data_IF_430814548362
#
_entry.id   IF_430814548362
#
_cell.length_a   1.000
_cell.length_b   1.000
_cell.length_c   1.000
_cell.angle_alpha   90.00
_cell.angle_beta   90.00
_cell.angle_gamma   90.00
#
_symmetry.space_group_name_H-M   'P 1'
#
loop_
_entity.id
_entity.type
_entity.pdbx_description
1 polymer ?
#
# COMPACT_ATOMS: atom_id res chain seq x y z
N UNK A 1 -35.47 -11.17 4.95
CA UNK A 1 -34.00 -10.59 4.42
C UNK A 1 -34.31 -11.15 2.49
N UNK A 2 -33.99 -9.72 1.37
CA UNK A 2 -34.02 -10.28 0.51
C UNK A 2 -33.17 -11.38 0.09
N UNK A 3 -33.18 -12.57 -0.67
CA UNK A 3 -32.06 -12.85 -0.97
C UNK A 3 -31.00 -12.19 -1.97
N UNK A 4 -29.58 -12.39 -2.03
CA UNK A 4 -28.58 -11.70 -2.86
C UNK A 4 -28.66 -12.16 -4.06
N UNK A 5 -29.12 -11.02 -5.40
CA UNK A 5 -28.84 -11.38 -6.55
C UNK A 5 -27.39 -12.06 -7.05
N UNK A 6 -27.83 -13.11 -7.82
CA UNK A 6 -26.49 -13.21 -8.29
C UNK A 6 -25.43 -12.20 -8.87
N UNK A 7 -26.18 -11.55 -9.58
CA UNK A 7 -25.49 -11.23 -10.54
C UNK A 7 -26.52 -10.19 -10.69
N UNK A 8 -25.94 -8.71 -11.35
CA UNK A 8 -26.61 -6.98 -11.39
C UNK A 8 -26.54 -6.50 -12.89
N UNK A 9 -27.46 -5.84 -13.64
CA UNK A 9 -26.83 -4.56 -14.31
C UNK A 9 -26.63 -3.86 -13.52
N UNK A 10 -24.99 -2.89 -14.48
CA UNK A 10 -24.56 -1.88 -13.46
C UNK A 10 -24.49 -0.82 -14.70
N UNK A 11 -24.81 0.23 -14.32
CA UNK A 11 -25.03 1.35 -15.27
C UNK A 11 -24.22 2.46 -14.99
N UNK A 12 -22.71 2.95 -15.60
CA UNK A 12 -22.20 4.16 -15.35
C UNK A 12 -22.49 5.14 -15.88
N UNK A 13 -23.19 5.91 -14.85
CA UNK A 13 -23.49 7.55 -15.35
C UNK A 13 -23.00 8.23 -15.87
N UNK A 14 -21.87 8.64 -15.62
CA UNK A 14 -21.15 9.68 -16.11
C UNK A 14 -20.29 8.89 -17.77
N UNK A 15 -20.04 7.69 -18.03
CA UNK A 15 -20.13 7.53 -19.60
C UNK A 15 -21.44 6.76 -20.08
N UNK A 16 -21.92 6.97 -19.23
CA UNK A 16 -23.72 6.44 -20.03
C UNK A 16 -23.79 4.80 -20.62
N UNK A 17 -22.85 4.01 -19.70
CA UNK A 17 -22.67 2.77 -20.55
C UNK A 17 -23.15 2.22 -19.39
N UNK A 18 -24.14 0.42 -19.72
CA UNK A 18 -24.80 -0.11 -19.49
C UNK A 18 -24.02 -1.61 -19.76
N UNK A 19 -23.82 -2.36 -18.22
CA UNK A 19 -23.25 -3.75 -18.37
C UNK A 19 -24.11 -4.41 -17.82
N UNK A 20 -24.92 -5.99 -18.86
CA UNK A 20 -25.21 -6.71 -17.99
C UNK A 20 -25.25 -8.07 -17.58
N UNK A 21 -25.61 -8.47 -16.25
CA UNK A 21 -25.38 -9.54 -15.89
C UNK A 21 -24.23 -9.86 -15.39
N UNK A 22 -23.23 -8.49 -14.71
CA UNK A 22 -22.37 -8.68 -13.96
C UNK A 22 -22.41 -9.22 -12.62
N UNK A 23 -21.18 -9.88 -12.35
CA UNK A 23 -21.59 -11.10 -11.28
C UNK A 23 -21.40 -10.14 -10.04
N UNK A 24 -22.00 -10.61 -8.97
CA UNK A 24 -21.80 -9.62 -7.67
C UNK A 24 -20.94 -9.85 -6.64
N UNK A 25 -19.82 -10.44 -7.23
CA UNK A 25 -18.32 -10.07 -6.68
C UNK A 25 -17.73 -9.58 -7.27
N UNK A 26 -18.07 -9.41 -8.61
CA UNK A 26 -17.40 -8.24 -9.57
C UNK A 26 -17.87 -6.57 -9.64
N UNK A 27 -18.83 -6.72 -9.19
CA UNK A 27 -19.88 -5.08 -8.65
C UNK A 27 -19.06 -4.81 -7.33
N UNK A 28 -18.73 -5.60 -6.66
CA UNK A 28 -18.49 -5.27 -5.06
C UNK A 28 -16.87 -5.06 -5.15
N UNK A 29 -16.08 -5.94 -5.86
CA UNK A 29 -14.80 -5.11 -6.36
C UNK A 29 -14.40 -4.03 -6.73
N UNK A 30 -15.15 -3.32 -8.00
CA UNK A 30 -15.36 -2.54 -8.66
C UNK A 30 -16.00 -1.52 -7.73
N UNK A 31 -16.82 -1.63 -6.60
CA UNK A 31 -17.29 -0.80 -6.09
C UNK A 31 -15.70 -0.11 -4.57
N UNK A 32 -15.46 -1.82 -4.07
CA UNK A 32 -13.92 -1.30 -3.03
C UNK A 32 -12.72 -0.71 -3.88
N UNK A 33 -12.64 -1.07 -5.23
CA UNK A 33 -11.56 -0.40 -5.95
C UNK A 33 -11.84 1.45 -6.64
N UNK A 34 -13.04 1.58 -6.09
CA UNK A 34 -13.80 2.75 -6.31
C UNK A 34 -13.95 3.69 -8.19
N UNK A 35 -13.94 2.52 -8.59
CA UNK A 35 -14.36 2.28 -10.34
C UNK A 35 -16.03 2.52 -10.30
N UNK A 36 -16.32 2.25 -8.83
CA UNK A 36 -18.31 2.36 -9.36
C UNK A 36 -18.09 3.83 -8.22
N UNK A 37 -18.82 4.97 -9.42
CA UNK A 37 -19.09 5.99 -8.22
C UNK A 37 -20.00 5.87 -7.39
N UNK A 38 -20.36 6.46 -6.48
CA UNK A 38 -21.55 6.45 -5.91
C UNK A 38 -23.05 7.03 -6.58
N UNK A 39 -23.02 7.69 -7.48
CA UNK A 39 -23.49 7.93 -8.16
C UNK A 39 -24.47 7.17 -9.34
N UNK A 40 -23.21 5.90 -9.56
CA UNK A 40 -24.02 4.95 -10.59
C UNK A 40 -24.97 4.46 -10.63
N UNK A 41 -25.39 3.70 -10.80
CA UNK A 41 -27.11 2.90 -10.77
C UNK A 41 -26.50 1.52 -10.86
N UNK A 42 -27.36 0.76 -9.87
CA UNK A 42 -27.33 -0.61 -10.49
C UNK A 42 -28.93 -1.40 -9.94
N UNK A 43 -28.78 -2.60 -10.37
CA UNK A 43 -29.95 -3.37 -10.36
C UNK A 43 -29.93 -4.35 -10.95
N UNK A 44 -31.03 -5.76 -9.83
CA UNK A 44 -31.03 -7.39 -10.09
C UNK A 44 -30.86 -7.33 -11.32
N UNK A 45 -29.97 -8.44 -12.02
CA UNK A 45 -30.17 -8.82 -13.38
C UNK A 45 -31.30 -9.40 -13.63
N UNK A 46 -32.02 -9.51 -14.71
CA UNK A 46 -33.16 -10.21 -15.21
C UNK A 46 -34.72 -9.27 -14.39
N UNK A 47 -34.38 -8.39 -13.77
CA UNK A 47 -35.58 -7.65 -13.06
C UNK A 47 -35.73 -6.69 -13.71
N UNK A 48 -37.15 -6.33 -13.73
CA UNK A 48 -37.36 -4.98 -13.89
C UNK A 48 -37.46 -3.94 -13.32
N UNK A 49 -36.57 -3.54 -12.30
CA UNK A 49 -36.95 -3.00 -11.27
C UNK A 49 -35.81 -1.42 -11.36
N UNK A 50 -37.00 -0.81 -11.31
CA UNK A 50 -35.82 0.33 -11.25
C UNK A 50 -34.18 0.64 -10.71
N UNK A 51 -33.98 1.53 -11.61
CA UNK A 51 -32.63 1.87 -11.22
C UNK A 51 -32.34 2.70 -10.39
N UNK A 52 -30.92 1.47 -9.20
CA UNK A 52 -30.96 2.31 -7.36
C UNK A 52 -29.41 2.60 -7.64
N UNK A 53 -29.64 3.52 -6.51
CA UNK A 53 -27.86 4.37 -6.80
C UNK A 53 -27.19 3.76 -6.28
N UNK A 54 -25.71 3.20 -6.59
CA UNK A 54 -25.21 2.59 -5.46
C UNK A 54 -25.30 2.67 -4.28
N UNK A 55 -24.95 4.14 -3.67
CA UNK A 55 -25.21 4.43 -2.30
C UNK A 55 -26.91 4.23 -1.66
N UNK A 56 -27.84 3.65 -1.95
CA UNK A 56 -28.85 3.63 -1.72
C UNK A 56 -28.87 1.94 -1.71
N UNK A 57 -28.15 1.20 -2.21
CA UNK A 57 -28.34 -0.36 -2.30
C UNK A 57 -27.54 -1.04 -1.22
N UNK A 58 -28.20 -1.46 0.13
CA UNK A 58 -28.22 -1.63 1.78
C UNK A 58 -26.43 -2.83 1.27
N UNK A 59 -26.40 -3.63 0.17
CA UNK A 59 -25.48 -4.70 0.02
C UNK A 59 -23.88 -3.92 -0.27
N UNK A 60 -24.23 -3.55 -1.00
CA UNK A 60 -22.76 -2.04 -1.72
C UNK A 60 -22.69 -1.36 -1.07
N UNK A 61 -23.48 -0.66 -0.03
CA UNK A 61 -22.45 0.18 0.24
C UNK A 61 -22.08 0.21 1.70
N UNK A 62 -21.77 -0.97 2.61
CA UNK A 62 -20.89 -1.15 2.88
C UNK A 62 -19.34 -1.38 2.35
N UNK A 63 -19.05 -1.62 0.93
CA UNK A 63 -17.76 -1.21 0.16
C UNK A 63 -17.68 -0.17 -0.86
N UNK A 64 -18.24 1.13 -0.59
CA UNK A 64 -18.30 2.06 -0.41
C UNK A 64 -16.90 2.68 0.23
N UNK A 65 -15.65 2.94 0.04
CA UNK A 65 -15.07 3.89 0.56
C UNK A 65 -15.21 5.26 1.54
N UNK A 66 -15.36 4.55 3.28
CA UNK A 66 -16.06 5.84 4.10
C UNK A 66 -15.09 6.81 3.70
N UNK A 67 -15.79 7.92 3.54
CA UNK A 67 -15.05 9.27 3.60
C UNK A 67 -14.22 8.84 4.47
N UNK A 68 -12.73 9.18 4.65
CA UNK A 68 -11.96 9.24 5.53
C UNK A 68 -12.09 10.77 5.73
N UNK A 69 -12.14 11.14 7.39
CA UNK A 69 -12.45 12.83 7.93
C UNK A 69 -10.67 13.36 7.65
N UNK A 70 -9.71 12.37 7.18
CA UNK A 70 -8.54 12.79 7.03
C UNK A 70 -8.07 13.52 5.45
N UNK A 71 -9.14 13.14 4.67
CA UNK A 71 -9.19 13.99 3.70
C UNK A 71 -10.60 14.49 2.94
N UNK A 72 -11.00 15.21 3.93
CA UNK A 72 -11.92 16.42 3.73
C UNK A 72 -10.50 17.67 3.27
N UNK A 73 -10.67 18.29 1.98
CA UNK A 73 -9.92 19.11 1.33
C UNK A 73 -10.88 19.98 2.15
N UNK A 74 -9.81 21.50 2.54
CA UNK A 74 -10.41 22.66 3.17
C UNK A 74 -11.26 23.41 2.37
N UNK A 75 -12.13 23.13 2.92
CA UNK A 75 -13.65 23.72 2.15
C UNK A 75 -12.96 24.78 1.53
N UNK A 76 -13.77 25.87 0.43
CA UNK A 76 -12.84 27.07 -0.14
C UNK A 76 -13.68 27.78 0.44
N UNK A 77 -12.84 28.45 1.45
CA UNK A 77 -12.93 30.24 2.01
C UNK A 77 -13.93 30.89 1.41
N UNK A 78 -15.40 30.82 1.97
CA UNK A 78 -15.45 31.69 1.46
C UNK A 78 -15.52 33.22 1.76
N UNK A 79 -15.29 33.32 0.72
CA UNK A 79 -15.22 35.03 0.49
C UNK A 79 -16.35 36.02 1.31
N UNK A 80 -16.51 36.72 2.05
CA UNK A 80 -17.47 37.37 1.98
C UNK A 80 -17.33 38.39 0.97
N UNK A 81 -18.42 39.03 0.18
CA UNK A 81 -18.62 40.35 -0.93
C UNK A 81 -17.92 41.41 -0.44
N UNK A 82 -17.38 41.44 -1.38
CA UNK A 82 -16.68 43.13 -1.74
C UNK A 82 -16.86 43.25 -3.25
N UNK A 83 -17.96 44.10 -3.62
CA UNK A 83 -18.56 44.49 -5.22
C UNK A 83 -17.41 45.49 -5.35
N UNK A 84 -16.79 45.49 -6.71
CA UNK A 84 -17.13 46.30 -7.50
C UNK A 84 -15.66 47.34 -8.31
N UNK A 85 -15.04 47.01 -8.92
CA UNK A 85 -14.22 47.66 -9.76
C UNK A 85 -13.50 47.31 -10.60
N UNK A 86 -13.41 46.88 -11.53
CA UNK A 86 -12.45 47.39 -12.55
C UNK A 86 -12.72 48.53 -13.31
N UNK A 87 -11.35 49.34 -13.66
CA UNK A 87 -10.75 48.90 -14.40
C UNK A 87 -9.37 49.38 -15.19
N UNK A 88 -9.25 48.75 -16.37
CA UNK A 88 -8.24 49.15 -16.84
C UNK A 88 -7.19 50.16 -16.73
N UNK A 89 -6.45 50.55 -17.35
CA UNK A 89 -5.75 50.74 -18.78
C UNK A 89 -3.85 51.22 -17.86
N UNK A 90 -3.46 51.53 -18.92
CA UNK A 90 -1.93 52.24 -19.51
C UNK A 90 -0.52 51.95 -18.72
N UNK A 91 0.38 51.34 -19.34
CA UNK A 91 1.71 52.16 -19.06
C UNK A 91 1.70 53.22 -19.44
N UNK A 92 2.66 53.94 -19.05
CA UNK A 92 3.97 54.35 -19.89
C UNK A 92 5.39 54.53 -19.26
N UNK A 93 6.37 54.31 -19.76
CA UNK A 93 8.06 54.60 -19.79
C UNK A 93 8.81 54.98 -18.74
N UNK A 94 9.93 54.81 -19.18
CA UNK A 94 11.36 55.25 -18.14
C UNK A 94 11.54 56.64 -18.10
N UNK A 95 12.03 57.38 -16.92
CA UNK A 95 12.98 58.56 -17.19
C UNK A 95 14.17 57.76 -16.55
N UNK A 96 15.20 58.61 -17.39
CA UNK A 96 16.94 58.51 -17.48
C UNK A 96 17.11 59.14 -16.06
N UNK A 97 18.57 58.85 -15.53
CA UNK A 97 19.29 58.88 -14.32
C UNK A 97 19.51 60.31 -14.11
N UNK A 98 19.30 60.63 -12.72
CA UNK A 98 19.78 61.73 -12.16
C UNK A 98 21.17 61.76 -11.69
N UNK A 99 21.86 61.81 -11.65
CA UNK A 99 23.38 62.14 -11.30
C UNK A 99 23.23 63.50 -10.39
N UNK A 100 23.60 62.87 -9.14
CA UNK A 100 23.61 63.48 -8.11
C UNK A 100 25.01 63.75 -7.17
N UNK A 101 25.44 64.91 -6.77
CA UNK A 101 26.70 64.82 -6.71
C UNK A 101 27.53 64.71 -5.35
N UNK A 102 28.85 63.38 -5.49
CA UNK A 102 29.81 63.30 -4.00
C UNK A 102 29.61 64.21 -3.22
N UNK A 103 29.05 63.40 -1.69
CA UNK A 103 29.73 64.07 -0.65
C UNK A 103 30.99 63.18 -0.33
N UNK A 104 31.80 64.29 0.24
CA UNK A 104 33.49 63.60 0.46
C UNK A 104 32.99 63.29 1.82
N UNK A 105 33.87 62.08 2.42
CA UNK A 105 34.14 61.05 3.06
C UNK A 105 34.12 61.94 4.41
N UNK A 106 33.23 61.76 5.44
CA UNK A 106 33.41 62.04 6.41
C UNK A 106 33.70 60.95 7.33
N UNK A 107 34.36 61.04 8.54
CA UNK A 107 35.77 60.56 9.24
C UNK A 107 34.15 59.42 10.16
N UNK A 108 34.35 58.03 9.73
CA UNK A 108 33.46 57.08 10.34
C UNK A 108 34.17 57.50 11.93
N UNK A 109 33.10 57.64 12.79
CA UNK A 109 33.22 56.88 14.42
C UNK A 109 32.72 55.88 14.45
N UNK A 110 33.26 54.81 14.48
CA UNK A 110 33.29 53.55 15.06
C UNK A 110 32.12 53.29 16.16
N UNK A 111 31.44 52.50 15.96
CA UNK A 111 30.11 52.16 16.63
C UNK A 111 30.44 50.86 16.76
N UNK A 112 30.46 50.01 18.31
CA UNK A 112 30.54 49.33 18.16
C UNK A 112 29.07 48.53 18.33
N UNK A 113 27.90 48.49 17.05
CA UNK A 113 26.91 48.00 17.29
C UNK A 113 26.46 47.12 16.24
N UNK A 114 27.17 46.19 15.59
CA UNK A 114 27.02 46.02 14.21
C UNK A 114 27.10 44.13 13.81
N UNK A 115 27.20 44.00 15.58
CA UNK A 115 27.60 42.13 15.16
C UNK A 115 26.24 41.02 15.45
N UNK A 116 24.94 42.12 15.79
CA UNK A 116 23.59 41.59 15.53
C UNK A 116 23.14 40.75 14.38
N UNK A 117 23.14 41.44 13.12
CA UNK A 117 23.10 41.20 11.78
C UNK A 117 24.09 39.88 11.64
N UNK A 118 23.14 38.88 11.97
CA UNK A 118 23.73 37.65 11.40
C UNK A 118 23.95 37.81 9.99
N UNK A 119 25.36 37.51 9.37
CA UNK A 119 25.07 37.46 7.94
C UNK A 119 24.84 36.39 7.67
N UNK A 120 23.18 36.86 6.80
CA UNK A 120 22.66 35.49 6.42
C UNK A 120 23.04 35.08 4.81
N UNK A 121 24.09 35.66 4.15
CA UNK A 121 24.54 35.14 3.14
C UNK A 121 24.90 33.79 2.79
N UNK A 122 26.12 33.26 4.92
CA UNK A 122 26.41 31.77 4.70
C UNK A 122 25.04 30.92 4.85
N UNK A 123 23.95 31.41 5.62
CA UNK A 123 22.90 30.78 5.72
C UNK A 123 22.13 30.29 4.26
N UNK A 124 21.92 31.21 3.42
CA UNK A 124 21.09 30.73 2.05
C UNK A 124 22.63 29.94 1.62
N UNK A 125 23.37 29.98 1.70
CA UNK A 125 23.83 28.95 0.85
C UNK A 125 23.55 27.42 1.28
N UNK A 126 24.34 27.46 2.77
CA UNK A 126 24.08 26.01 3.36
C UNK A 126 22.53 25.49 3.81
N UNK A 127 21.43 26.56 3.16
CA UNK A 127 19.96 25.77 2.81
C UNK A 127 20.04 25.27 1.55
N UNK A 128 20.47 25.90 0.40
CA UNK A 128 20.85 25.78 -0.84
C UNK A 128 21.32 24.06 -1.03
N UNK A 129 22.44 24.22 -0.33
CA UNK A 129 22.84 22.96 -0.57
C UNK A 129 22.63 21.77 0.15
N UNK A 130 22.09 21.85 0.96
CA UNK A 130 20.87 20.96 2.19
C UNK A 130 19.74 20.70 1.09
N UNK A 131 18.80 21.68 0.13
CA UNK A 131 17.68 21.41 -0.33
C UNK A 131 18.09 20.40 -2.12
N UNK A 132 19.06 20.82 -2.45
CA UNK A 132 19.84 19.59 -3.76
C UNK A 132 20.07 18.67 -3.31
N UNK A 133 20.60 18.38 -2.05
CA UNK A 133 21.15 17.07 -1.11
C UNK A 133 19.59 16.48 -0.89
N UNK A 134 18.30 16.72 -0.34
CA UNK A 134 17.06 16.38 -0.13
C UNK A 134 16.62 15.70 -1.21
N UNK A 135 16.49 16.68 -2.62
CA UNK A 135 16.13 16.33 -3.96
C UNK A 135 16.47 15.21 -4.31
N UNK A 136 18.46 15.14 -4.71
CA UNK A 136 18.64 14.15 -4.79
C UNK A 136 18.66 13.05 -4.12
N UNK A 137 18.47 12.72 -2.53
CA UNK A 137 18.01 11.46 -2.18
C UNK A 137 16.80 11.02 -2.45
N UNK A 138 15.57 11.92 -2.51
CA UNK A 138 14.73 11.88 -2.64
C UNK A 138 14.27 11.17 -4.00
N UNK A 139 14.88 11.75 -4.96
CA UNK A 139 14.61 10.67 -6.50
C UNK A 139 15.64 10.04 -6.13
N UNK A 140 16.56 9.95 -5.79
CA UNK A 140 17.38 8.05 -5.74
C UNK A 140 16.39 6.80 -4.61
N UNK A 141 15.77 7.88 -3.75
CA UNK A 141 14.86 6.56 -3.13
C UNK A 141 13.83 6.07 -3.79
N UNK A 142 13.26 6.68 -4.82
CA UNK A 142 12.35 6.77 -5.57
C UNK A 142 12.74 5.73 -6.87
N UNK A 143 13.70 5.35 -6.53
CA UNK A 143 14.90 4.85 -8.05
C UNK A 143 15.07 3.43 -7.40
N UNK A 144 14.93 2.83 -6.11
CA UNK A 144 15.05 1.43 -5.41
C UNK A 144 13.51 1.26 -5.18
N UNK A 145 12.27 0.87 -6.41
CA UNK A 145 11.56 0.02 -6.24
C UNK A 145 12.35 -1.31 -5.77
N UNK A 146 13.00 -1.62 -4.84
CA UNK A 146 13.18 -3.09 -4.00
C UNK A 146 11.75 -3.74 -4.70
N UNK A 147 11.72 -4.06 -5.98
CA UNK A 147 10.73 -5.18 -6.70
C UNK A 147 10.53 -6.20 -5.63
N UNK A 148 9.59 -6.38 -5.19
CA UNK A 148 9.36 -6.45 -3.65
C UNK A 148 7.97 -7.52 -5.00
N UNK A 149 8.46 -8.84 -5.48
CA UNK A 149 7.39 -9.26 -6.67
C UNK A 149 5.96 -9.03 -6.03
N UNK A 150 5.09 -8.45 -7.06
CA UNK A 150 3.94 -8.78 -6.29
C UNK A 150 3.40 -10.29 -6.39
N UNK A 151 2.60 -10.27 -5.44
CA UNK A 151 2.10 -11.57 -5.25
C UNK A 151 1.39 -12.80 -6.40
N UNK A 152 1.86 -12.36 -7.41
CA UNK A 152 0.85 -13.11 -8.43
C UNK A 152 -0.01 -14.13 -8.34
N UNK A 153 0.40 -15.14 -6.56
CA UNK A 153 -0.47 -16.09 -6.64
C UNK A 153 -1.00 -16.31 -5.14
N UNK A 154 -1.45 -14.95 -4.43
CA UNK A 154 -2.21 -14.73 -3.83
C UNK A 154 -3.57 -15.45 -3.62
N UNK A 155 -4.13 -15.09 -4.93
CA UNK A 155 -5.99 -15.91 -5.37
C UNK A 155 -5.61 -17.44 -5.13
N UNK A 156 -4.80 -18.29 -5.82
CA UNK A 156 -4.82 -19.17 -5.85
C UNK A 156 -3.64 -20.62 -4.99
N UNK A 157 -3.55 -20.96 -3.80
CA UNK A 157 -2.90 -21.80 -3.09
C UNK A 157 -3.96 -22.94 -4.37
N UNK A 158 -2.57 -23.16 -5.43
CA UNK A 158 -2.60 -24.60 -6.70
C UNK A 158 -2.77 -25.42 -4.86
N UNK A 159 -4.07 -25.92 -5.07
CA UNK A 159 -4.11 -26.95 -3.91
C UNK A 159 -3.94 -28.80 -4.64
N UNK A 160 -2.34 -28.27 -4.54
CA UNK A 160 -1.13 -29.07 -4.47
C UNK A 160 -1.38 -30.25 -3.07
N UNK A 161 -1.89 -31.43 -3.61
CA UNK A 161 -2.07 -32.82 -2.64
C UNK A 161 -1.10 -32.71 -2.02
N UNK A 162 0.49 -32.51 -2.45
CA UNK A 162 1.20 -33.21 -2.68
C UNK A 162 2.30 -32.12 -1.46
N UNK A 163 1.86 -30.70 -1.74
CA UNK A 163 2.69 -29.55 -1.66
C UNK A 163 2.54 -29.38 0.04
N UNK A 164 3.75 -29.42 0.39
CA UNK A 164 4.11 -29.60 2.01
C UNK A 164 4.25 -27.97 2.67
N UNK A 165 3.56 -27.67 3.33
CA UNK A 165 3.22 -26.14 4.06
C UNK A 165 3.93 -26.26 5.53
N UNK A 166 4.63 -25.25 6.16
CA UNK A 166 5.34 -25.04 7.39
C UNK A 166 4.52 -23.65 7.74
N UNK A 167 3.44 -23.90 8.45
CA UNK A 167 2.54 -22.53 9.48
C UNK A 167 3.83 -22.03 10.28
N UNK A 168 3.79 -21.09 9.78
CA UNK A 168 4.43 -20.19 11.30
C UNK A 168 3.46 -19.48 12.25
N UNK A 169 3.11 -19.71 13.31
CA UNK A 169 1.79 -18.99 14.22
C UNK A 169 2.75 -18.45 15.50
N UNK A 170 2.27 -17.05 16.14
CA UNK A 170 2.82 -16.44 17.11
C UNK A 170 1.96 -17.31 18.54
N UNK A 171 3.20 -17.15 19.54
CA UNK A 171 2.30 -18.21 20.38
C UNK A 171 2.64 -16.57 21.56
N UNK A 172 3.75 -15.95 21.71
CA UNK A 172 3.65 -14.81 22.26
C UNK A 172 4.25 -14.14 21.35
N UNK A 173 4.92 -12.49 22.02
CA UNK A 173 5.58 -11.40 21.24
C UNK A 173 6.74 -12.13 20.70
N UNK A 174 7.48 -12.65 21.60
CA UNK A 174 9.02 -13.63 20.93
C UNK A 174 8.79 -14.76 20.26
N UNK A 175 7.94 -15.60 21.07
CA UNK A 175 7.90 -17.02 20.73
C UNK A 175 6.81 -17.52 19.33
N UNK A 176 7.40 -18.23 18.84
CA UNK A 176 6.32 -18.83 17.63
C UNK A 176 6.21 -20.18 17.59
N UNK A 177 5.59 -21.14 17.27
CA UNK A 177 5.35 -22.24 16.61
C UNK A 177 5.21 -22.23 15.52
N UNK A 178 5.79 -23.66 14.88
CA UNK A 178 5.91 -24.10 13.51
C UNK A 178 4.93 -25.37 13.45
N UNK A 179 3.73 -25.43 12.89
CA UNK A 179 3.10 -26.41 12.47
C UNK A 179 3.42 -27.19 10.63
N UNK A 180 3.40 -28.31 10.49
CA UNK A 180 4.40 -29.19 9.07
C UNK A 180 3.22 -29.97 8.99
N UNK A 181 2.41 -29.48 7.95
CA UNK A 181 1.18 -30.31 7.12
C UNK A 181 1.08 -30.40 5.59
N UNK A 182 0.87 -31.56 5.35
CA UNK A 182 0.75 -31.84 3.78
C UNK A 182 -0.59 -31.51 2.90
N UNK A 183 -0.32 -30.97 1.89
CA UNK A 183 -1.44 -30.31 1.16
C UNK A 183 -2.73 -29.72 1.92
N UNK A 184 -4.02 -30.41 1.92
CA UNK A 184 -5.26 -30.13 2.54
C UNK A 184 -5.29 -30.69 3.70
N UNK A 185 -4.40 -31.65 4.51
CA UNK A 185 -4.67 -32.47 5.54
C UNK A 185 -4.47 -31.31 6.76
N UNK A 186 -4.78 -31.01 7.44
CA UNK A 186 -4.45 -31.36 8.98
C UNK A 186 -3.32 -31.67 9.20
N UNK A 187 -2.00 -30.83 10.03
CA UNK A 187 -1.11 -31.23 10.81
C UNK A 187 -1.60 -32.52 11.77
N UNK A 188 -0.37 -33.11 11.60
CA UNK A 188 0.00 -34.40 12.36
C UNK A 188 0.40 -34.21 14.22
N UNK A 189 -1.01 -34.50 15.17
CA UNK A 189 -0.51 -33.50 16.56
C UNK A 189 1.01 -33.54 17.03
N UNK A 190 1.80 -34.41 16.14
CA UNK A 190 3.06 -34.58 16.25
C UNK A 190 4.04 -33.60 15.99
N UNK A 191 3.88 -33.11 14.82
CA UNK A 191 3.80 -32.31 13.55
C UNK A 191 3.16 -30.80 13.81
N UNK A 192 2.22 -30.46 15.16
CA UNK A 192 1.72 -29.45 15.73
C UNK A 192 2.37 -29.08 16.68
N UNK A 193 2.45 -27.68 16.95
CA UNK A 193 3.21 -26.79 17.99
C UNK A 193 4.76 -27.33 18.11
N UNK A 194 5.72 -27.41 17.16
CA UNK A 194 6.79 -27.47 16.98
C UNK A 194 7.26 -26.04 17.81
N UNK A 195 8.89 -25.76 18.43
CA UNK A 195 9.12 -24.88 19.28
C UNK A 195 9.67 -24.36 18.55
N UNK A 196 10.76 -24.85 18.03
CA UNK A 196 12.05 -24.88 16.57
C UNK A 196 12.30 -24.98 15.66
N UNK A 197 12.98 -24.35 14.74
CA UNK A 197 13.01 -24.73 13.36
C UNK A 197 13.54 -25.63 12.85
N UNK A 198 14.41 -26.41 13.57
CA UNK A 198 15.06 -27.92 13.58
C UNK A 198 13.92 -28.64 14.13
N UNK A 199 13.05 -28.44 14.77
CA UNK A 199 12.04 -30.06 14.91
C UNK A 199 11.23 -29.20 13.80
N UNK A 200 10.40 -28.64 13.55
CA UNK A 200 10.30 -28.47 12.04
C UNK A 200 11.01 -29.05 11.14
N UNK A 201 12.17 -29.10 10.74
CA UNK A 201 12.94 -29.67 9.91
C UNK A 201 13.04 -31.08 10.41
N UNK A 202 12.97 -31.39 11.18
CA UNK A 202 12.72 -33.34 12.02
C UNK A 202 11.44 -33.38 11.24
N UNK A 203 10.63 -32.93 11.88
CA UNK A 203 9.26 -33.17 11.32
C UNK A 203 8.88 -33.26 9.45
N UNK A 204 9.85 -32.45 9.03
CA UNK A 204 9.29 -32.00 7.17
C UNK A 204 10.24 -33.37 6.89
N UNK A 205 11.38 -33.53 7.30
CA UNK A 205 11.77 -34.71 6.92
C UNK A 205 11.73 -35.88 7.28
N UNK A 206 10.67 -36.59 8.25
CA UNK A 206 9.69 -37.20 8.57
C UNK A 206 8.72 -37.72 7.31
N UNK A 207 8.28 -36.20 6.76
CA UNK A 207 7.30 -36.42 5.94
C UNK A 207 7.46 -36.98 4.72
N UNK A 208 9.27 -35.92 4.62
CA UNK A 208 9.67 -36.37 2.76
C UNK A 208 10.12 -37.80 2.58
N UNK A 209 10.20 -38.75 3.78
CA UNK A 209 10.30 -40.15 3.55
C UNK A 209 9.13 -40.90 2.91
N UNK A 210 8.25 -39.95 2.96
CA UNK A 210 6.92 -40.85 2.38
C UNK A 210 7.02 -40.68 1.12
N UNK A 211 7.23 -39.91 0.39
CA UNK A 211 7.22 -38.50 -0.76
C UNK A 211 7.95 -39.23 -2.40
N UNK A 212 7.20 -39.98 -3.09
CA UNK A 212 8.59 -40.24 -4.41
C UNK A 212 8.64 -39.59 -5.31
N UNK A 213 8.43 -38.24 -4.68
CA UNK A 213 8.85 -36.81 -5.98
C UNK A 213 9.05 -35.75 -4.87
N UNK A 214 10.35 -34.96 -5.44
CA UNK A 214 10.51 -33.88 -4.53
C UNK A 214 9.15 -32.82 -4.24
N UNK A 215 8.56 -32.72 -3.55
CA UNK A 215 7.63 -31.68 -3.23
C UNK A 215 7.84 -30.39 -3.11
N UNK A 216 7.09 -29.06 -3.31
CA UNK A 216 7.32 -28.01 -3.12
C UNK A 216 7.14 -27.56 -1.51
N UNK A 217 7.94 -27.25 -0.83
CA UNK A 217 7.63 -26.32 0.21
C UNK A 217 7.37 -25.09 0.57
N UNK A 218 6.36 -24.74 0.63
CA UNK A 218 5.56 -23.41 1.55
C UNK A 218 5.72 -23.23 2.50
N UNK A 219 6.25 -21.98 2.93
CA UNK A 219 6.32 -21.26 3.90
C UNK A 219 5.13 -20.10 4.52
N UNK A 220 4.44 -20.91 5.38
CA UNK A 220 3.11 -19.66 5.45
C UNK A 220 3.02 -18.82 6.84
N UNK A 221 3.57 -17.86 6.93
CA UNK A 221 3.59 -16.89 8.03
C UNK A 221 2.63 -16.11 8.23
N UNK A 222 2.21 -15.30 9.55
CA UNK A 222 1.50 -14.01 9.88
C UNK A 222 2.29 -12.67 9.31
N UNK A 223 1.31 -11.84 8.73
CA UNK A 223 1.82 -10.64 8.89
C UNK A 223 2.66 -9.89 9.93
N UNK A 224 2.34 -10.22 10.94
CA UNK A 224 2.53 -9.60 12.09
C UNK A 224 3.83 -10.43 12.63
N UNK A 225 4.51 -10.98 11.97
CA UNK A 225 5.73 -12.16 12.44
C UNK A 225 7.12 -11.45 12.23
N UNK A 226 8.18 -11.61 12.82
CA UNK A 226 9.40 -11.43 12.38
C UNK A 226 10.05 -11.97 11.54
N UNK A 227 10.54 -10.81 10.47
CA UNK A 227 10.99 -11.39 9.24
C UNK A 227 12.11 -12.45 9.27
N UNK A 228 13.10 -12.31 10.69
CA UNK A 228 14.16 -13.33 10.75
C UNK A 228 14.13 -14.61 10.88
N UNK A 229 12.92 -14.63 11.62
CA UNK A 229 12.30 -16.17 11.83
C UNK A 229 11.73 -17.17 10.49
N UNK A 230 11.25 -16.07 9.20
CA UNK A 230 11.18 -16.44 8.33
C UNK A 230 12.38 -16.76 7.45
N UNK A 231 13.53 -15.83 7.58
CA UNK A 231 15.40 -16.13 7.07
C UNK A 231 16.08 -17.45 7.63
N UNK A 232 15.68 -18.13 8.94
CA UNK A 232 16.06 -18.43 9.58
C UNK A 232 15.65 -20.12 8.67
N UNK A 233 14.54 -20.20 8.35
CA UNK A 233 13.32 -21.63 8.21
C UNK A 233 14.12 -21.40 6.62
N UNK A 234 14.30 -20.48 6.23
CA UNK A 234 14.95 -20.41 4.64
C UNK A 234 16.20 -20.80 4.41
N UNK A 235 17.01 -20.69 5.03
CA UNK A 235 18.37 -20.60 5.10
C UNK A 235 18.81 -22.49 5.63
N UNK A 236 17.84 -22.74 6.56
CA UNK A 236 17.87 -24.30 6.78
C UNK A 236 17.28 -25.24 5.71
N UNK A 237 16.07 -25.10 4.77
CA UNK A 237 15.77 -25.73 4.20
C UNK A 237 16.78 -25.36 2.54
N UNK A 238 17.70 -24.62 2.61
CA UNK A 238 18.25 -24.47 1.11
C UNK A 238 19.58 -25.78 1.31
N UNK A 239 20.12 -26.32 1.95
CA UNK A 239 20.76 -27.29 1.70
C UNK A 239 19.85 -28.80 1.39
N UNK A 240 18.56 -28.82 1.67
CA UNK A 240 17.55 -29.47 1.28
C UNK A 240 17.09 -29.74 -0.39
N UNK A 241 16.94 -28.55 -0.81
CA UNK A 241 16.97 -27.83 -2.17
C UNK A 241 18.18 -28.27 -2.57
N UNK A 242 19.09 -28.02 -2.56
CA UNK A 242 20.66 -28.29 -3.00
C UNK A 242 20.78 -29.68 -3.18
N UNK A 243 19.97 -30.30 -2.31
CA UNK A 243 20.62 -31.95 -2.18
C UNK A 243 18.83 -32.48 -3.24
N UNK A 244 18.21 -31.60 -3.98
CA UNK A 244 17.18 -31.79 -4.95
C UNK A 244 15.96 -32.80 -4.28
N UNK A 245 16.29 -32.96 -2.65
CA UNK A 245 15.05 -33.62 -2.10
C UNK A 245 13.83 -32.60 -2.11
N UNK A 246 14.14 -31.32 -1.92
CA UNK A 246 12.73 -30.69 -2.47
C UNK A 246 12.62 -29.52 -3.76
N UNK A 247 11.71 -29.62 -4.22
CA UNK A 247 11.67 -28.69 -5.68
C UNK A 247 11.95 -27.29 -5.55
N UNK A 248 11.30 -27.00 -4.49
CA UNK A 248 10.84 -25.11 -4.82
C UNK A 248 10.43 -24.90 -3.23
N UNK A 249 11.27 -23.12 -2.84
CA UNK A 249 10.69 -23.24 -1.52
C UNK A 249 9.60 -22.20 -1.55
N UNK A 250 9.13 -21.93 -1.47
CA UNK A 250 8.04 -20.68 -1.73
C UNK A 250 7.48 -20.06 0.15
N UNK A 251 7.51 -18.55 0.33
CA UNK A 251 7.33 -17.79 1.39
C UNK A 251 6.05 -17.29 0.89
N UNK A 252 4.50 -17.24 1.45
CA UNK A 252 3.51 -17.14 1.14
C UNK A 252 3.32 -16.27 2.97
N UNK A 253 2.70 -14.50 2.93
CA UNK A 253 1.75 -14.22 4.12
C UNK A 253 0.62 -14.78 4.00
N UNK A 254 -0.09 -15.39 4.82
CA UNK A 254 -1.41 -15.83 4.96
C UNK A 254 -1.84 -14.60 6.12
N UNK A 255 -2.20 -13.86 5.71
CA UNK A 255 -3.41 -13.04 5.88
C UNK A 255 -4.86 -13.50 6.35
N UNK A 256 -5.10 -13.70 7.75
CA UNK A 256 -5.96 -15.17 8.48
C UNK A 256 -7.13 -14.06 8.02
N UNK A 257 -8.34 -14.27 7.90
CA UNK A 257 -9.75 -13.48 8.40
C UNK A 257 -9.79 -12.82 9.28
N UNK A 258 -10.02 -11.60 10.06
CA UNK A 258 -9.98 -10.76 10.70
C UNK A 258 -11.51 -11.85 11.76
N UNK A 259 -11.67 -12.12 12.69
CA UNK A 259 -12.73 -12.77 13.33
C UNK A 259 -12.83 -11.41 13.97
#
# INVERSE_FOLDING_TARGET
>A
MAAIPKAFDVWFVAANTVYKAVPYNVVADWTQQGRLARTDKVRPAGTTTAWVAISDYDLLADYLARPSPATAAPAPLAIPDADDQAPASALPAEPAPVELPDPEPGERIRRPEDDDEVDMIPLIDISMVLLVFFIMIQAAGALAPVDVPEMKYAGQLTSDPDAVTITIEKLNTEDVYYAVRVGNVAPKPSHDQLRTPEEALKALNEVLVGVTRPPEVRIACRKDLPRERVYELRRELEPLRKKGIINSTVATVVEAPEK
#
